data_IF_853655075590
#
_entry.id   IF_853655075590
#
_cell.length_a   1.000
_cell.length_b   1.000
_cell.length_c   1.000
_cell.angle_alpha   90.00
_cell.angle_beta   90.00
_cell.angle_gamma   90.00
#
_symmetry.space_group_name_H-M   'P 1'
#
loop_
_entity.id
_entity.type
_entity.pdbx_description
1 polymer ?
#
# COMPACT_ATOMS: atom_id res chain seq x y z
N UNK A 1 -15.58 -3.86 6.96
CA UNK A 1 -14.69 -3.69 5.86
C UNK A 1 -13.68 -4.42 6.23
N UNK A 2 -13.11 -3.63 7.47
CA UNK A 2 -11.95 -4.47 7.80
C UNK A 2 -11.82 -6.10 7.71
N UNK A 3 -12.81 -6.89 8.01
CA UNK A 3 -12.91 -8.56 7.63
C UNK A 3 -12.67 -8.47 6.11
N UNK A 4 -12.49 -8.01 5.38
CA UNK A 4 -12.37 -8.29 4.10
C UNK A 4 -11.09 -7.86 3.53
N UNK A 5 -10.39 -6.89 4.02
CA UNK A 5 -8.69 -6.49 4.08
C UNK A 5 -8.42 -7.77 4.59
N UNK A 6 -8.83 -8.16 6.01
CA UNK A 6 -7.98 -9.32 6.71
C UNK A 6 -8.07 -10.48 5.75
N UNK A 7 -8.97 -10.69 5.02
CA UNK A 7 -9.45 -12.07 4.36
C UNK A 7 -8.40 -11.65 3.06
N UNK A 8 -8.23 -11.01 2.66
CA UNK A 8 -7.28 -10.76 1.69
C UNK A 8 -5.79 -10.90 1.89
N UNK A 9 -5.18 -10.41 2.96
CA UNK A 9 -4.44 -10.32 4.08
C UNK A 9 -4.16 -11.95 3.91
N UNK A 10 -4.97 -12.78 4.87
CA UNK A 10 -4.65 -14.09 4.68
C UNK A 10 -4.85 -14.76 3.53
N UNK A 11 -5.10 -14.60 2.58
CA UNK A 11 -4.64 -15.38 1.26
C UNK A 11 -3.54 -15.00 0.58
N UNK A 12 -3.20 -13.94 0.96
CA UNK A 12 -1.86 -13.45 0.46
C UNK A 12 -0.70 -14.18 1.11
N UNK A 13 -0.70 -13.95 2.63
CA UNK A 13 0.09 -14.94 3.69
C UNK A 13 0.15 -16.47 3.57
N UNK A 14 -1.03 -16.66 2.80
CA UNK A 14 -1.14 -18.39 2.70
C UNK A 14 -0.88 -18.94 1.42
N UNK A 15 -1.17 -17.70 0.05
CA UNK A 15 -0.84 -18.51 -1.50
C UNK A 15 0.26 -18.11 -1.86
N UNK A 16 0.44 -16.47 -1.58
CA UNK A 16 1.23 -15.60 -2.46
C UNK A 16 2.60 -15.63 -1.98
N UNK A 17 2.82 -15.31 -0.47
CA UNK A 17 4.10 -15.07 -0.15
C UNK A 17 5.03 -16.53 -0.26
N UNK A 18 6.17 -16.01 -0.66
CA UNK A 18 7.05 -17.02 -0.67
C UNK A 18 7.86 -16.25 0.85
N UNK A 19 7.87 -17.45 2.03
CA UNK A 19 7.76 -17.12 3.35
C UNK A 19 8.88 -16.99 3.61
N UNK A 20 9.73 -16.75 2.87
CA UNK A 20 12.01 -16.24 2.72
C UNK A 20 11.92 -14.46 2.61
N UNK A 21 10.78 -13.62 2.72
CA UNK A 21 10.65 -12.12 2.86
C UNK A 21 9.76 -11.46 2.38
N UNK A 22 8.70 -11.17 2.05
CA UNK A 22 7.55 -10.16 1.71
C UNK A 22 7.35 -9.46 2.56
N UNK A 23 7.64 -7.98 2.94
CA UNK A 23 7.27 -7.18 3.55
C UNK A 23 6.61 -5.71 2.92
N UNK A 24 5.33 -5.64 3.47
CA UNK A 24 4.52 -4.43 2.55
C UNK A 24 4.54 -3.16 3.04
N UNK A 25 5.51 -2.08 2.33
CA UNK A 25 6.01 -1.06 2.54
C UNK A 25 4.42 -0.36 2.47
N UNK A 26 3.90 0.56 3.62
CA UNK A 26 2.52 0.85 3.53
C UNK A 26 2.88 2.80 3.85
N UNK A 27 2.06 3.04 2.99
CA UNK A 27 1.97 4.57 2.66
C UNK A 27 1.06 5.13 3.03
N UNK A 28 0.37 5.61 4.49
CA UNK A 28 -0.70 6.41 4.82
C UNK A 28 -0.37 7.94 4.47
N UNK A 29 -1.46 8.22 4.33
CA UNK A 29 -1.97 9.68 3.72
C UNK A 29 -3.19 10.04 4.22
N UNK A 30 -3.60 11.76 3.79
CA UNK A 30 -4.93 12.14 4.71
C UNK A 30 -5.05 13.53 3.85
N UNK A 31 -6.26 13.87 3.20
CA UNK A 31 -6.23 15.04 2.15
C UNK A 31 -7.39 15.11 1.86
N UNK A 32 -7.98 15.42 0.39
CA UNK A 32 -8.97 15.49 -0.95
C UNK A 32 -8.41 14.45 -1.24
N UNK A 33 -9.61 13.36 -1.52
CA UNK A 33 -10.02 12.58 -2.38
C UNK A 33 -10.63 13.09 -3.51
N UNK A 34 -9.89 12.17 -4.70
CA UNK A 34 -9.29 11.24 -4.74
C UNK A 34 -7.44 12.01 -4.76
N UNK A 35 -7.61 13.22 -4.58
CA UNK A 35 -6.27 13.37 -5.20
C UNK A 35 -4.99 13.13 -4.42
N UNK A 36 -5.21 13.36 -3.28
CA UNK A 36 -3.67 12.64 -2.40
C UNK A 36 -3.71 11.47 -2.35
N UNK A 37 -4.64 10.87 -2.61
CA UNK A 37 -4.14 8.89 -2.75
C UNK A 37 -3.91 8.36 -4.32
N UNK A 38 -3.84 9.37 -4.68
CA UNK A 38 -3.06 9.54 -6.32
C UNK A 38 -1.40 9.91 -6.49
N UNK A 39 -1.39 11.55 -5.71
CA UNK A 39 -0.40 11.68 -5.50
C UNK A 39 0.41 10.80 -4.96
N UNK A 40 0.37 10.43 -3.57
CA UNK A 40 0.54 9.31 -3.04
C UNK A 40 1.40 8.33 -3.52
N UNK A 41 0.47 7.31 -4.78
CA UNK A 41 0.74 6.65 -5.74
C UNK A 41 2.25 6.83 -6.46
N UNK A 42 2.04 8.05 -7.07
CA UNK A 42 2.64 8.79 -7.87
C UNK A 42 3.90 8.70 -7.22
N UNK A 43 4.09 9.44 -6.02
CA UNK A 43 5.30 10.00 -5.60
C UNK A 43 5.69 8.83 -5.02
N UNK A 44 5.67 7.32 -4.55
CA UNK A 44 5.91 5.84 -4.18
C UNK A 44 6.37 5.52 -5.22
N UNK A 45 6.25 5.36 -6.54
CA UNK A 45 6.70 5.00 -7.97
C UNK A 45 7.47 5.71 -7.93
N UNK A 46 7.85 7.23 -8.31
CA UNK A 46 8.48 7.81 -8.91
C UNK A 46 9.97 8.28 -8.20
N UNK A 47 9.67 8.41 -6.81
CA UNK A 47 10.62 8.99 -5.93
C UNK A 47 10.66 7.61 -4.99
N UNK A 48 9.90 7.18 -4.12
CA UNK A 48 10.09 6.72 -2.98
C UNK A 48 11.05 4.85 -3.78
N UNK A 49 10.34 4.49 -4.48
CA UNK A 49 10.62 3.26 -5.13
C UNK A 49 12.38 3.01 -6.00
N UNK A 50 11.97 4.06 -6.56
CA UNK A 50 13.69 4.37 -6.69
C UNK A 50 14.90 4.88 -6.18
N UNK A 51 14.30 5.49 -5.08
CA UNK A 51 15.55 5.77 -4.05
C UNK A 51 15.64 4.98 -3.04
N UNK A 52 14.75 4.13 -2.93
CA UNK A 52 14.71 3.17 -1.75
C UNK A 52 15.85 1.92 -2.17
N UNK A 53 16.12 1.04 -1.26
CA UNK A 53 16.42 -0.93 -1.18
C UNK A 53 15.99 -1.59 -1.30
N UNK A 54 14.49 -1.60 -1.88
CA UNK A 54 13.58 -2.13 -1.94
C UNK A 54 13.09 -2.06 -3.33
N UNK A 55 12.75 -3.66 -3.68
CA UNK A 55 11.83 -3.95 -5.32
C UNK A 55 10.61 -4.11 -4.68
N UNK A 56 9.82 -4.33 -6.25
CA UNK A 56 8.54 -5.16 -5.86
C UNK A 56 8.49 -6.40 -6.40
N UNK A 57 7.95 -7.10 -5.13
CA UNK A 57 7.51 -8.54 -5.83
C UNK A 57 6.33 -8.61 -6.34
N UNK A 58 6.25 -9.95 -7.36
CA UNK A 58 5.12 -10.31 -7.96
C UNK A 58 3.60 -10.73 -6.75
N UNK A 59 3.44 -10.21 -6.20
CA UNK A 59 2.25 -9.93 -5.48
C UNK A 59 1.14 -8.72 -5.69
N UNK A 60 0.53 -9.15 -5.26
CA UNK A 60 -0.59 -7.99 -5.39
C UNK A 60 -0.51 -6.83 -4.53
N UNK A 61 -0.48 -5.39 -4.94
CA UNK A 61 -0.68 -4.51 -4.15
C UNK A 61 -2.24 -3.93 -3.99
N UNK A 62 -2.32 -2.98 -3.14
CA UNK A 62 -3.64 -2.62 -2.99
C UNK A 62 -3.99 -1.56 -2.09
N UNK A 63 -4.86 -0.79 -2.26
CA UNK A 63 -4.99 0.79 -1.20
C UNK A 63 -6.38 0.61 -0.49
N UNK A 64 -6.61 1.14 0.44
CA UNK A 64 -7.62 1.27 1.53
C UNK A 64 -8.01 2.71 2.05
N UNK A 65 -9.04 2.87 1.97
CA UNK A 65 -9.87 3.95 1.85
C UNK A 65 -10.60 4.31 3.09
N UNK A 66 -10.62 5.46 3.94
CA UNK A 66 -11.78 5.30 5.26
C UNK A 66 -12.06 6.71 4.00
N UNK A 67 -13.31 7.31 4.08
CA UNK A 67 -14.13 8.28 4.35
C UNK A 67 -14.05 8.99 5.60
N UNK A 68 -13.45 10.75 5.58
CA UNK A 68 -13.76 11.08 6.40
C UNK A 68 -15.14 11.24 7.19
N UNK A 69 -16.13 11.40 8.04
CA UNK A 69 -17.29 11.68 8.33
C UNK A 69 -17.63 12.82 8.87
N UNK A 70 -16.45 13.89 8.88
CA UNK A 70 -17.16 15.00 9.45
C UNK A 70 -16.26 16.35 8.33
N UNK A 71 -15.80 15.95 7.57
CA UNK A 71 -15.41 16.83 6.09
C UNK A 71 -15.16 15.87 5.25
N UNK A 72 -16.09 16.36 4.36
CA UNK A 72 -16.63 16.39 2.95
C UNK A 72 -15.29 16.03 1.93
N UNK A 73 -15.24 15.50 1.35
CA UNK A 73 -14.27 14.74 0.17
C UNK A 73 -12.89 14.91 0.59
N UNK A 74 -12.37 14.29 1.73
CA UNK A 74 -11.43 13.93 2.77
C UNK A 74 -11.77 12.38 2.94
N UNK A 75 -10.21 11.96 3.00
CA UNK A 75 -10.52 10.21 3.36
C UNK A 75 -8.85 9.99 4.11
N UNK A 76 -8.77 9.20 4.56
CA UNK A 76 -7.83 8.84 5.34
C UNK A 76 -7.22 7.37 4.10
N UNK A 77 -6.31 7.44 3.83
CA UNK A 77 -6.20 6.30 2.65
C UNK A 77 -4.75 5.57 3.09
N UNK A 78 -3.99 4.52 2.30
CA UNK A 78 -3.21 3.61 2.84
C UNK A 78 -2.94 3.07 1.16
N UNK A 79 -1.54 2.93 0.79
CA UNK A 79 -0.90 2.43 -0.19
C UNK A 79 -0.36 1.20 0.50
N UNK A 80 -0.70 0.03 -0.26
CA UNK A 80 0.36 -1.39 0.23
C UNK A 80 0.82 -2.41 -0.70
N UNK A 81 2.38 -2.01 -1.01
CA UNK A 81 3.34 -2.25 -1.68
C UNK A 81 4.18 -3.44 -1.37
N UNK A 82 3.67 -4.84 -1.81
CA UNK A 82 4.59 -5.88 -1.71
C UNK A 82 5.91 -5.42 -2.18
N UNK A 83 7.09 -5.74 -0.72
CA UNK A 83 8.04 -5.06 -1.04
C UNK A 83 9.17 -6.52 -0.89
N UNK A 84 10.63 -6.40 -1.17
CA UNK A 84 11.64 -7.25 -0.83
C UNK A 84 12.86 -6.07 -0.41
N UNK A 85 14.05 -6.26 0.28
CA UNK A 85 15.45 -5.80 -0.02
C UNK A 85 16.32 -6.57 -0.79
N UNK A 86 16.73 -5.06 -1.54
CA UNK A 86 17.87 -5.61 -2.35
C UNK A 86 19.22 -5.17 -1.58
N UNK A 87 20.10 -5.92 -2.21
CA UNK A 87 21.50 -5.81 -1.20
C UNK A 87 22.06 -5.05 -2.91
N UNK A 88 21.71 -3.55 -2.92
CA UNK A 88 23.19 -3.34 -3.32
C UNK A 88 24.47 -3.57 -3.63
#
# INVERSE_FOLDING_TARGET
MINKLNQVIDYIEKYLADKTVVKDAVFPNTGPFPETLQDTWAKTYAEWLVSSDYELVAAPNFSFTKMDENKDNYAYSEIWLPVRKITK
#
